data_IF_729436492543
#
_entry.id   IF_729436492543
#
_cell.length_a   1.000
_cell.length_b   1.000
_cell.length_c   1.000
_cell.angle_alpha   90.00
_cell.angle_beta   90.00
_cell.angle_gamma   90.00
#
_symmetry.space_group_name_H-M   'P 1'
#
loop_
_entity.id
_entity.type
_entity.pdbx_description
1 polymer ?
#
# COMPACT_ATOMS: atom_id res chain seq x y z
N UNK A 1 -18.32 -15.86 2.87
CA UNK A 1 -16.72 -15.86 3.06
C UNK A 1 -16.48 -14.35 3.92
N UNK A 2 -15.25 -14.75 4.07
CA UNK A 2 -14.83 -13.54 5.22
C UNK A 2 -14.48 -12.58 4.61
N UNK A 3 -14.91 -11.11 5.21
CA UNK A 3 -14.50 -9.91 5.22
C UNK A 3 -12.78 -9.35 4.97
N UNK A 4 -12.44 -8.90 3.94
CA UNK A 4 -10.88 -8.32 3.81
C UNK A 4 -10.22 -7.67 5.17
N UNK A 5 -9.15 -7.89 5.51
CA UNK A 5 -8.47 -7.24 6.46
C UNK A 5 -7.05 -7.35 6.53
N UNK A 6 -6.44 -6.20 6.52
CA UNK A 6 -5.09 -5.57 6.06
C UNK A 6 -4.96 -5.36 7.44
N UNK A 7 -2.96 -6.04 7.45
CA UNK A 7 -2.61 -5.45 8.96
C UNK A 7 -1.36 -5.03 8.36
N UNK A 8 -1.34 -3.55 8.40
CA UNK A 8 0.54 -3.23 8.54
C UNK A 8 1.24 -3.59 9.40
N UNK A 9 2.41 -4.54 9.27
CA UNK A 9 3.67 -4.72 9.57
C UNK A 9 4.37 -3.70 10.72
N UNK A 10 4.41 -2.81 9.70
CA UNK A 10 5.10 -1.49 9.37
C UNK A 10 4.98 -0.83 8.03
N UNK A 11 5.43 0.58 8.05
CA UNK A 11 5.11 1.51 6.59
C UNK A 11 5.81 2.95 7.03
N UNK A 12 6.66 3.01 6.45
CA UNK A 12 7.12 4.53 6.00
C UNK A 12 8.03 4.28 4.56
N UNK A 13 9.18 5.31 4.25
CA UNK A 13 9.89 5.12 3.45
C UNK A 13 11.51 4.64 3.81
N UNK A 14 11.10 4.08 5.19
CA UNK A 14 12.47 3.53 5.48
C UNK A 14 11.97 1.61 5.34
N UNK A 15 10.64 1.48 4.91
CA UNK A 15 10.61 -0.39 5.00
C UNK A 15 8.84 -0.60 5.03
N UNK A 16 8.53 -1.26 3.93
CA UNK A 16 6.72 -1.13 4.03
C UNK A 16 6.73 -3.00 3.98
N UNK A 17 5.49 -3.26 4.97
CA UNK A 17 5.35 -4.65 4.47
C UNK A 17 3.89 -4.92 5.26
N UNK A 18 2.76 -5.51 4.71
CA UNK A 18 1.57 -5.62 5.04
C UNK A 18 0.97 -7.22 4.39
N UNK A 19 0.08 -7.57 5.86
CA UNK A 19 -0.67 -8.82 5.49
C UNK A 19 -1.81 -9.12 4.76
N UNK A 20 -2.34 -9.02 4.06
CA UNK A 20 -3.82 -9.08 3.68
C UNK A 20 -4.39 -10.67 3.23
N UNK A 21 -5.90 -10.84 4.29
CA UNK A 21 -6.56 -11.92 4.41
C UNK A 21 -7.83 -11.70 4.71
N UNK A 22 -8.54 -12.90 4.12
CA UNK A 22 -10.36 -12.86 4.32
C UNK A 22 -10.17 -14.11 5.26
N UNK A 23 -9.30 -14.41 5.71
CA UNK A 23 -9.08 -15.71 6.52
C UNK A 23 -9.27 -16.91 5.97
N UNK A 24 -9.14 -17.24 4.86
CA UNK A 24 -8.72 -18.66 4.71
C UNK A 24 -7.33 -17.88 3.97
N UNK A 25 -6.89 -17.24 2.70
CA UNK A 25 -6.08 -16.79 2.07
C UNK A 25 -5.34 -15.54 2.73
N UNK A 26 -4.08 -15.53 2.62
CA UNK A 26 -3.14 -15.11 3.28
C UNK A 26 -1.89 -14.74 2.54
N UNK A 27 -1.58 -13.49 2.34
CA UNK A 27 -0.94 -12.95 1.36
C UNK A 27 -0.32 -11.87 2.04
N UNK A 28 1.20 -11.64 1.61
CA UNK A 28 2.00 -10.56 1.74
C UNK A 28 1.89 -9.66 1.00
N UNK A 29 2.14 -8.57 0.81
CA UNK A 29 2.46 -7.06 0.03
C UNK A 29 3.44 -6.55 0.71
N UNK A 30 4.39 -6.27 -0.16
CA UNK A 30 5.56 -6.22 0.13
C UNK A 30 6.64 -6.83 1.13
N UNK A 31 7.61 -6.45 1.13
CA UNK A 31 8.85 -7.32 2.42
C UNK A 31 10.04 -6.59 2.55
N UNK A 32 9.64 -5.24 2.70
CA UNK A 32 10.64 -3.99 3.01
C UNK A 32 11.18 -3.79 4.55
N UNK A 33 11.03 -4.42 5.12
CA UNK A 33 11.37 -4.78 6.45
C UNK A 33 12.23 -5.37 6.72
N UNK A 34 12.81 -5.88 7.82
CA UNK A 34 13.90 -6.88 8.33
C UNK A 34 13.06 -8.23 8.01
N UNK A 35 13.65 -9.06 8.01
CA UNK A 35 12.58 -10.63 7.95
C UNK A 35 12.10 -11.16 9.03
N UNK A 36 12.95 -10.33 10.20
CA UNK A 36 13.07 -10.52 11.91
C UNK A 36 11.77 -10.12 11.72
N UNK A 37 11.58 -8.34 11.82
CA UNK A 37 10.01 -7.79 12.09
C UNK A 37 8.90 -8.43 11.28
N UNK A 38 9.45 -9.01 9.87
CA UNK A 38 8.25 -9.28 9.34
C UNK A 38 7.69 -10.55 9.97
N UNK A 39 8.47 -11.61 10.37
CA UNK A 39 8.31 -12.37 10.85
C UNK A 39 7.64 -12.47 12.59
N UNK A 40 7.67 -11.33 13.33
CA UNK A 40 7.61 -10.92 14.53
C UNK A 40 5.93 -10.37 13.64
N UNK A 41 5.83 -9.73 13.06
CA UNK A 41 4.15 -9.12 12.74
C UNK A 41 3.27 -9.92 12.36
N UNK A 42 4.20 -11.80 12.13
CA UNK A 42 3.13 -12.50 11.43
C UNK A 42 2.88 -13.21 13.11
N UNK A 43 3.58 -13.00 13.44
CA UNK A 43 3.47 -13.85 15.15
C UNK A 43 2.15 -12.87 15.72
N UNK A 44 2.67 -11.95 15.61
CA UNK A 44 1.61 -10.94 16.25
C UNK A 44 0.04 -11.38 15.31
N UNK A 45 0.19 -11.90 13.83
CA UNK A 45 -1.37 -12.06 13.61
C UNK A 45 -1.56 -13.53 13.78
N UNK A 46 -1.15 -14.19 14.70
CA UNK A 46 -1.07 -15.64 15.10
C UNK A 46 -0.91 -16.36 13.52
N UNK A 47 0.34 -16.14 12.96
CA UNK A 47 0.57 -16.56 11.28
C UNK A 47 2.20 -16.77 11.59
N UNK A 48 2.43 -17.94 10.73
CA UNK A 48 3.34 -18.40 10.58
C UNK A 48 4.04 -17.97 8.83
N UNK A 49 5.61 -18.07 8.92
CA UNK A 49 5.36 -17.77 7.07
C UNK A 49 5.41 -18.72 6.19
N UNK A 50 4.78 -20.18 6.27
CA UNK A 50 4.50 -21.14 5.99
C UNK A 50 2.78 -20.96 5.96
N UNK A 51 2.41 -20.12 6.64
CA UNK A 51 0.67 -20.02 6.35
C UNK A 51 0.48 -19.13 5.10
N UNK A 52 1.53 -18.46 4.46
CA UNK A 52 1.32 -17.40 3.14
C UNK A 52 1.32 -17.80 2.10
N UNK A 53 0.70 -17.52 1.04
CA UNK A 53 -0.09 -18.41 -0.08
C UNK A 53 0.52 -17.67 -1.57
N UNK A 54 0.79 -16.44 -1.43
CA UNK A 54 1.44 -15.37 -2.17
C UNK A 54 1.95 -14.41 -1.60
N UNK A 55 3.31 -13.53 -2.09
CA UNK A 55 3.74 -12.56 -2.02
C UNK A 55 3.49 -11.57 -3.55
N UNK A 56 2.86 -10.12 -2.61
CA UNK A 56 2.99 -9.21 -3.86
C UNK A 56 4.27 -8.08 -3.59
N UNK A 57 4.46 -7.78 -4.87
CA UNK A 57 5.56 -6.81 -4.96
C UNK A 57 5.61 -5.20 -5.37
N UNK A 58 5.75 -4.27 -5.04
CA UNK A 58 4.92 -3.10 -6.10
C UNK A 58 6.03 -2.65 -6.89
N UNK A 59 7.56 -2.76 -6.58
CA UNK A 59 8.16 -2.31 -7.07
C UNK A 59 9.51 -2.61 -6.53
N UNK A 60 10.97 -2.49 -6.96
CA UNK A 60 12.05 -2.68 -6.73
C UNK A 60 13.13 -2.17 -5.73
N UNK A 61 12.33 -0.78 -5.14
CA UNK A 61 12.90 0.20 -4.39
C UNK A 61 13.28 -1.14 -2.79
N UNK A 62 14.43 -0.21 -2.33
CA UNK A 62 14.80 -1.49 -0.99
C UNK A 62 13.56 -1.17 0.14
N UNK A 63 12.94 -0.24 0.07
CA UNK A 63 11.89 -0.13 1.04
C UNK A 63 10.48 -1.22 1.32
N UNK A 64 10.67 -2.05 -0.08
CA UNK A 64 9.46 -2.86 -0.54
C UNK A 64 10.63 -4.22 -0.61
N UNK A 65 11.84 -4.51 -1.07
CA UNK A 65 12.31 -5.72 -1.63
C UNK A 65 13.33 -5.92 -0.20
N UNK A 66 13.74 -5.55 0.46
CA UNK A 66 14.76 -5.80 1.22
C UNK A 66 15.30 -6.70 1.77
N UNK A 67 13.50 -7.66 2.25
CA UNK A 67 14.03 -9.43 2.75
C UNK A 67 13.46 -10.29 2.15
N UNK A 68 13.04 -10.10 0.43
CA UNK A 68 12.66 -10.80 -0.54
C UNK A 68 13.28 -12.48 -0.34
N UNK A 69 14.38 -12.54 -0.60
CA UNK A 69 15.18 -13.82 -0.36
C UNK A 69 14.59 -14.21 1.14
N UNK A 70 14.92 -13.65 1.79
CA UNK A 70 14.80 -14.35 2.85
C UNK A 70 13.31 -14.58 3.66
N UNK A 71 12.53 -13.96 2.65
CA UNK A 71 10.92 -14.09 2.83
C UNK A 71 10.41 -15.42 2.01
N UNK A 72 10.66 -14.75 0.69
CA UNK A 72 10.56 -15.84 -0.04
C UNK A 72 10.72 -17.42 0.32
N UNK A 73 11.80 -17.35 0.91
CA UNK A 73 12.46 -18.53 1.15
C UNK A 73 11.58 -19.42 2.37
N UNK A 74 11.38 -18.57 3.51
CA UNK A 74 10.82 -19.13 4.54
C UNK A 74 8.84 -19.41 4.04
N UNK A 75 8.63 -18.67 3.21
CA UNK A 75 6.93 -19.10 2.98
C UNK A 75 6.85 -20.22 2.14
N UNK A 76 7.89 -20.75 2.12
CA UNK A 76 7.75 -22.31 1.32
C UNK A 76 7.14 -22.39 -0.38
N UNK A 77 6.02 -22.42 -0.38
CA UNK A 77 5.33 -23.18 -1.47
C UNK A 77 4.92 -21.96 -2.32
N UNK A 78 4.89 -20.50 -1.67
CA UNK A 78 4.00 -19.08 -1.75
C UNK A 78 5.08 -18.94 -3.02
N UNK A 79 4.33 -18.50 -4.03
CA UNK A 79 4.91 -17.35 -5.54
C UNK A 79 4.82 -16.04 -4.89
N UNK A 80 6.05 -15.37 -5.77
CA UNK A 80 6.09 -14.29 -5.73
C UNK A 80 5.39 -13.55 -6.98
N UNK A 81 4.67 -12.37 -7.07
CA UNK A 81 3.91 -11.84 -7.73
C UNK A 81 4.70 -10.52 -7.91
N UNK A 82 5.16 -10.01 -9.01
CA UNK A 82 5.66 -8.48 -9.46
C UNK A 82 5.64 -8.43 -10.79
N UNK A 83 5.84 -7.15 -11.20
CA UNK A 83 6.20 -6.84 -12.46
C UNK A 83 7.99 -7.35 -13.38
N UNK A 84 7.94 -7.38 -14.34
CA UNK A 84 9.20 -7.52 -14.85
C UNK A 84 9.96 -6.88 -14.76
N UNK A 85 10.03 -5.51 -14.91
CA UNK A 85 10.84 -4.35 -14.49
C UNK A 85 11.33 -4.27 -13.17
N UNK A 86 10.78 -4.72 -12.08
CA UNK A 86 10.82 -4.88 -11.21
C UNK A 86 12.03 -5.94 -10.94
N UNK A 87 12.22 -7.14 -10.99
CA UNK A 87 12.46 -8.43 -11.10
C UNK A 87 13.73 -8.18 -12.06
N UNK A 88 13.75 -7.45 -13.42
CA UNK A 88 15.14 -7.15 -14.13
C UNK A 88 16.25 -6.31 -13.45
N UNK A 89 15.43 -4.95 -12.47
CA UNK A 89 16.22 -3.83 -12.18
C UNK A 89 16.74 -3.91 -10.44
N UNK A 90 16.53 -5.30 -9.87
CA UNK A 90 16.87 -5.78 -8.69
C UNK A 90 17.26 -6.81 -8.21
N UNK A 91 18.94 -6.99 -8.03
CA UNK A 91 19.36 -8.01 -7.87
C UNK A 91 19.02 -9.40 -7.02
N UNK A 92 18.42 -8.54 -5.61
CA UNK A 92 17.93 -9.60 -4.96
C UNK A 92 16.89 -10.78 -5.19
N UNK A 93 16.17 -10.46 -6.53
CA UNK A 93 15.10 -11.68 -7.29
C UNK A 93 16.37 -12.63 -7.53
N UNK A 94 17.31 -12.23 -8.06
CA UNK A 94 18.42 -13.67 -8.15
C UNK A 94 18.72 -14.78 -7.52
N UNK A 95 18.08 -14.25 -6.44
CA UNK A 95 17.91 -15.63 -5.51
C UNK A 95 16.62 -16.04 -4.71
N UNK A 96 15.77 -15.90 -5.68
CA UNK A 96 14.66 -16.21 -5.51
C UNK A 96 14.19 -17.56 -6.58
N UNK A 97 13.92 -18.57 -6.45
CA UNK A 97 13.76 -19.77 -7.31
C UNK A 97 12.70 -19.56 -8.07
N UNK A 98 13.44 -19.42 -9.92
CA UNK A 98 12.26 -18.53 -11.34
C UNK A 98 11.35 -19.77 -11.46
N UNK A 99 10.95 -20.49 -10.73
CA UNK A 99 9.74 -21.46 -11.03
C UNK A 99 9.08 -20.74 -9.89
N UNK A 100 9.64 -19.72 -8.62
CA UNK A 100 8.39 -18.74 -7.55
C UNK A 100 7.92 -17.56 -8.40
N UNK A 101 8.70 -17.25 -9.40
CA UNK A 101 8.30 -15.50 -9.78
C UNK A 101 7.19 -16.00 -10.76
N UNK A 102 6.29 -15.24 -10.71
CA UNK A 102 5.33 -14.79 -11.75
C UNK A 102 4.85 -13.41 -12.06
N UNK A 103 4.98 -13.25 -13.32
CA UNK A 103 4.81 -11.58 -13.48
C UNK A 103 3.17 -11.08 -13.57
N UNK A 104 3.26 -9.86 -13.42
CA UNK A 104 1.85 -9.58 -13.63
C UNK A 104 2.62 -7.53 -14.01
N UNK A 105 1.52 -7.25 -15.03
CA UNK A 105 1.08 -5.95 -15.86
C UNK A 105 0.37 -5.63 -15.44
N UNK A 106 0.38 -4.09 -15.52
CA UNK A 106 -0.84 -3.25 -15.05
C UNK A 106 -2.33 -3.48 -15.47
N UNK A 107 -3.35 -3.71 -15.11
CA UNK A 107 -4.60 -4.53 -15.63
C UNK A 107 -4.54 -6.15 -15.83
N UNK A 108 -3.57 -6.79 -15.37
CA UNK A 108 -3.46 -8.20 -15.16
C UNK A 108 -4.01 -9.01 -13.84
N UNK A 109 -4.70 -10.14 -13.81
CA UNK A 109 -5.57 -9.89 -12.78
C UNK A 109 -4.85 -11.63 -12.66
N UNK A 110 -4.58 -11.81 -11.45
CA UNK A 110 -4.55 -13.30 -10.89
C UNK A 110 -5.28 -13.87 -9.03
N UNK A 111 -5.91 -15.13 -9.58
CA UNK A 111 -6.18 -15.99 -8.21
C UNK A 111 -5.11 -16.61 -7.58
N UNK A 112 -5.00 -15.89 -6.00
CA UNK A 112 -4.75 -17.18 -5.01
C UNK A 112 -5.86 -17.28 -3.84
N UNK A 113 -5.94 -18.42 -3.57
CA UNK A 113 -6.65 -18.67 -2.76
C UNK A 113 -8.04 -18.31 -3.11
N UNK A 114 -9.02 -17.87 -2.25
CA UNK A 114 -10.34 -17.08 -2.48
C UNK A 114 -10.41 -15.86 -2.91
N UNK A 115 -9.26 -15.29 -2.89
CA UNK A 115 -8.72 -13.74 -3.30
C UNK A 115 -8.08 -13.24 -4.90
N UNK A 116 -8.78 -12.65 -5.46
CA UNK A 116 -8.56 -12.05 -6.89
C UNK A 116 -8.17 -11.14 -6.35
N UNK A 117 -6.26 -11.02 -7.05
CA UNK A 117 -5.43 -9.72 -7.05
C UNK A 117 -5.17 -9.26 -8.46
N UNK A 118 -5.56 -7.76 -8.18
CA UNK A 118 -5.90 -6.80 -9.79
C UNK A 118 -4.43 -5.94 -9.75
N UNK A 119 -3.59 -5.89 -10.86
CA UNK A 119 -2.55 -4.87 -10.50
C UNK A 119 -2.65 -3.44 -11.12
N UNK A 120 -2.20 -2.76 -10.83
CA UNK A 120 -2.85 -1.15 -12.08
C UNK A 120 -1.57 -0.55 -11.88
N UNK A 121 -1.17 0.58 -12.84
CA UNK A 121 -0.14 1.26 -12.70
C UNK A 121 0.21 2.40 -11.36
N UNK A 122 1.32 2.52 -10.98
CA UNK A 122 1.72 3.62 -10.10
C UNK A 122 2.70 4.84 -11.23
N UNK A 123 2.28 6.17 -10.71
CA UNK A 123 3.73 6.95 -11.13
C UNK A 123 4.71 7.24 -10.35
N UNK A 124 6.06 6.49 -10.47
CA UNK A 124 6.77 6.18 -9.16
C UNK A 124 8.24 6.25 -10.17
N UNK A 125 9.40 6.73 -9.67
CA UNK A 125 10.53 6.62 -10.14
C UNK A 125 11.47 5.32 -9.86
N UNK A 126 10.22 4.33 -10.27
CA UNK A 126 10.41 2.92 -10.35
C UNK A 126 10.47 2.38 -12.05
N UNK A 127 11.15 1.27 -12.05
CA UNK A 127 10.86 0.98 -13.74
C UNK A 127 8.96 0.51 -14.43
N UNK A 128 8.75 -0.06 -13.42
CA UNK A 128 7.35 -0.77 -13.65
C UNK A 128 6.67 -1.39 -12.64
N UNK A 129 6.18 0.09 -11.42
CA UNK A 129 6.25 -0.07 -10.32
C UNK A 129 4.11 -0.33 -10.49
N UNK A 130 3.99 -1.25 -9.73
CA UNK A 130 2.46 -1.60 -9.51
C UNK A 130 1.79 -1.46 -8.29
N UNK A 131 0.43 -0.99 -8.11
CA UNK A 131 -0.06 -0.81 -6.76
C UNK A 131 -1.26 -2.27 -7.07
N UNK A 132 -1.83 -2.53 -5.82
CA UNK A 132 -2.64 -3.91 -5.70
C UNK A 132 -4.20 -3.34 -5.34
N UNK A 133 -4.99 -4.15 -6.13
CA UNK A 133 -6.34 -4.31 -5.51
C UNK A 133 -6.76 -5.91 -5.19
N UNK A 134 -6.99 -6.01 -4.16
CA UNK A 134 -7.36 -7.30 -3.55
C UNK A 134 -9.09 -7.30 -3.36
N UNK A 135 -9.85 -8.40 -4.04
CA UNK A 135 -11.15 -8.72 -4.25
C UNK A 135 -11.42 -9.74 -3.80
N UNK A 136 -12.32 -10.14 -3.27
CA UNK A 136 -13.35 -11.13 -3.21
C UNK A 136 -15.01 -10.85 -3.29
N UNK A 137 -15.48 -11.95 -3.20
CA UNK A 137 -17.35 -11.40 -3.53
C UNK A 137 -17.83 -10.45 -2.46
N UNK A 138 -17.86 -9.02 -3.23
CA UNK A 138 -18.33 -8.15 -2.39
C UNK A 138 -17.60 -7.47 -1.41
N UNK A 139 -15.94 -7.14 -1.48
CA UNK A 139 -15.48 -6.57 -0.99
C UNK A 139 -13.95 -6.37 -1.64
N UNK A 140 -13.63 -4.77 -1.88
CA UNK A 140 -12.35 -4.90 -2.75
C UNK A 140 -11.48 -4.11 -1.56
N UNK A 141 -10.22 -4.66 -1.30
CA UNK A 141 -9.29 -3.57 -0.69
C UNK A 141 -8.05 -3.50 -1.74
N UNK A 142 -7.97 -2.15 -1.30
CA UNK A 142 -6.29 -1.76 -2.63
C UNK A 142 -5.31 -1.06 -1.81
N UNK A 143 -4.27 -0.86 -2.22
CA UNK A 143 -3.39 -0.34 -1.92
C UNK A 143 -2.34 0.72 -3.13
N UNK A 144 -2.78 1.77 -2.98
CA UNK A 144 -1.49 2.52 -3.79
C UNK A 144 -0.72 3.11 -2.53
N UNK A 145 0.60 3.22 -3.00
CA UNK A 145 1.56 3.53 -2.09
C UNK A 145 2.41 4.42 -3.10
N UNK A 146 3.50 5.03 -3.44
CA UNK A 146 4.53 5.36 -4.18
C UNK A 146 4.06 5.74 -5.60
N UNK A 147 3.25 6.78 -5.45
CA UNK A 147 2.84 7.76 -6.49
C UNK A 147 2.69 9.14 -6.13
N UNK A 148 3.56 9.90 -7.21
CA UNK A 148 3.45 11.34 -7.19
C UNK A 148 2.25 11.85 -7.71
N UNK A 149 1.32 11.24 -8.62
CA UNK A 149 0.12 12.04 -8.78
C UNK A 149 -0.61 10.45 -8.76
N UNK A 150 -2.32 10.83 -8.77
CA UNK A 150 -3.46 9.87 -8.97
C UNK A 150 -3.76 10.45 -10.00
N UNK A 151 -3.71 9.24 -11.17
CA UNK A 151 -3.92 9.05 -12.49
C UNK A 151 -5.82 8.33 -12.40
N UNK A 152 -6.33 8.84 -13.72
CA UNK A 152 -7.69 7.92 -13.27
C UNK A 152 -7.97 6.74 -13.29
N UNK A 153 -7.03 5.70 -13.61
CA UNK A 153 -6.52 4.62 -12.78
C UNK A 153 -7.00 4.29 -11.52
N UNK A 154 -5.68 5.02 -10.70
CA UNK A 154 -5.84 5.04 -9.37
C UNK A 154 -7.05 5.61 -8.63
N UNK A 155 -7.46 6.96 -9.31
CA UNK A 155 -8.77 7.37 -9.04
C UNK A 155 -9.99 6.09 -8.90
N UNK A 156 -10.14 5.54 -9.80
CA UNK A 156 -10.82 4.70 -9.88
C UNK A 156 -10.56 3.19 -9.09
N UNK A 157 -9.44 2.80 -8.49
CA UNK A 157 -9.42 1.69 -7.87
C UNK A 157 -9.40 2.07 -6.48
N UNK A 158 -9.12 3.36 -5.97
CA UNK A 158 -9.30 4.14 -4.64
C UNK A 158 -10.61 4.28 -4.37
N UNK A 159 -11.94 4.77 -5.71
CA UNK A 159 -12.93 4.72 -5.28
C UNK A 159 -13.59 3.50 -4.95
N UNK A 160 -13.21 2.55 -5.57
CA UNK A 160 -14.19 1.17 -5.49
C UNK A 160 -13.72 0.53 -4.07
N UNK A 161 -12.68 0.82 -3.86
CA UNK A 161 -12.21 0.17 -2.32
C UNK A 161 -13.41 0.57 -1.48
N UNK A 162 -12.98 -0.74 -0.73
CA UNK A 162 -14.00 -0.81 0.60
C UNK A 162 -13.03 -0.42 1.81
N UNK A 163 -11.69 -0.96 1.37
CA UNK A 163 -11.10 -1.07 2.68
C UNK A 163 -9.80 -0.41 1.86
N UNK A 164 -8.84 0.87 2.33
CA UNK A 164 -7.63 1.63 1.42
C UNK A 164 -6.46 1.96 2.50
N UNK A 165 -5.46 0.90 1.71
CA UNK A 165 -3.93 1.91 2.46
C UNK A 165 -3.55 3.24 1.03
N UNK A 166 -3.95 4.23 1.64
CA UNK A 166 -2.71 5.34 0.41
C UNK A 166 -1.62 6.15 1.43
N UNK A 167 -0.90 6.65 0.22
CA UNK A 167 -0.08 7.12 0.68
C UNK A 167 -0.34 8.72 1.18
N UNK A 168 0.23 9.08 1.83
CA UNK A 168 0.57 10.62 2.92
C UNK A 168 1.85 10.62 3.24
N UNK A 169 2.73 11.25 2.18
CA UNK A 169 3.91 11.07 2.29
C UNK A 169 4.27 11.80 3.15
N UNK A 170 4.31 13.24 3.02
CA UNK A 170 4.91 14.89 3.54
C UNK A 170 4.09 16.06 3.42
N UNK A 171 4.17 16.71 4.27
CA UNK A 171 3.71 17.70 4.74
C UNK A 171 4.70 18.77 3.98
N UNK A 172 3.96 19.51 3.05
CA UNK A 172 4.76 20.10 1.97
C UNK A 172 5.36 21.33 2.40
N UNK A 173 5.02 22.03 3.42
CA UNK A 173 6.43 23.10 4.32
C UNK A 173 7.11 22.44 5.57
N UNK A 174 6.93 21.54 5.99
CA UNK A 174 7.79 20.55 6.32
C UNK A 174 9.07 20.27 5.57
N UNK A 175 8.75 20.02 4.54
CA UNK A 175 9.34 19.26 3.31
C UNK A 175 10.27 20.74 2.55
N UNK A 176 9.57 21.56 2.49
CA UNK A 176 10.03 22.92 1.71
C UNK A 176 11.07 23.58 2.76
N UNK A 177 10.79 23.80 4.59
CA UNK A 177 11.95 24.46 5.43
C UNK A 177 12.90 23.29 5.47
N UNK A 178 13.00 21.59 5.29
CA UNK A 178 13.19 21.05 5.84
C UNK A 178 15.03 21.09 5.00
N UNK A 179 16.11 19.96 5.69
CA UNK A 179 17.17 20.14 5.61
C UNK A 179 17.78 19.00 4.04
N UNK A 180 16.35 18.67 3.54
CA UNK A 180 16.79 18.10 2.00
C UNK A 180 17.48 18.90 1.09
N UNK A 181 18.34 18.61 0.16
CA UNK A 181 18.96 19.15 -1.19
C UNK A 181 17.70 19.17 -1.75
N UNK A 182 18.11 20.67 -2.34
CA UNK A 182 16.71 20.82 -3.35
C UNK A 182 16.23 19.67 -4.15
N UNK A 183 17.79 19.02 -5.10
CA UNK A 183 17.06 18.04 -6.02
C UNK A 183 16.12 17.01 -5.39
N UNK A 184 16.16 16.30 -4.04
CA UNK A 184 15.41 15.78 -3.64
C UNK A 184 14.15 16.20 -3.13
N UNK A 185 13.95 17.77 -2.63
CA UNK A 185 12.77 17.87 -2.89
C UNK A 185 11.92 18.32 -3.87
N UNK A 186 12.58 18.42 -4.96
CA UNK A 186 11.84 18.37 -6.30
C UNK A 186 11.29 17.33 -7.19
N UNK A 187 12.62 15.99 -6.61
CA UNK A 187 12.00 14.52 -6.94
C UNK A 187 11.13 14.38 -5.92
N UNK A 188 10.57 14.43 -5.01
CA UNK A 188 9.51 14.37 -4.52
C UNK A 188 8.47 14.58 -4.39
N UNK A 189 8.41 16.04 -4.59
CA UNK A 189 7.11 16.66 -5.07
C UNK A 189 6.78 16.84 -6.76
N UNK A 190 7.91 15.86 -7.54
CA UNK A 190 7.35 15.64 -8.96
C UNK A 190 6.51 14.83 -8.89
N UNK A 191 5.84 14.46 -10.18
CA UNK A 191 4.88 13.54 -10.97
C UNK A 191 5.31 11.93 -10.57
N UNK A 192 6.60 11.45 -10.61
CA UNK A 192 7.12 10.28 -10.30
C UNK A 192 7.88 10.39 -8.60
N UNK A 193 6.63 11.17 -8.06
CA UNK A 193 7.37 11.27 -6.49
C UNK A 193 6.42 10.79 -5.63
N UNK A 194 6.03 11.34 -4.69
CA UNK A 194 5.17 10.87 -3.58
C UNK A 194 3.87 12.13 -3.16
N UNK A 195 3.09 11.50 -2.91
CA UNK A 195 1.37 12.19 -2.70
C UNK A 195 1.88 13.25 -1.38
N UNK A 196 1.70 14.63 -1.14
CA UNK A 196 1.39 15.34 -0.08
C UNK A 196 0.06 15.01 0.98
N UNK A 197 0.54 15.43 1.92
CA UNK A 197 -0.99 14.98 3.10
C UNK A 197 -2.02 15.51 2.33
N UNK A 198 -1.99 17.07 1.83
CA UNK A 198 -2.68 17.46 1.09
C UNK A 198 -3.31 17.37 -0.15
N UNK A 199 -2.58 16.73 -1.13
CA UNK A 199 -3.02 15.97 -2.38
C UNK A 199 -3.69 14.64 -1.98
N UNK A 200 -3.47 13.99 -0.92
CA UNK A 200 -3.89 12.77 -0.41
C UNK A 200 -5.38 13.00 -0.03
N UNK A 201 -5.07 13.99 0.87
CA UNK A 201 -6.80 14.52 1.46
C UNK A 201 -7.69 14.65 -0.19
N UNK A 202 -7.49 15.57 -1.00
CA UNK A 202 -8.09 16.01 -1.73
C UNK A 202 -8.50 14.79 -2.56
N UNK A 203 -8.03 13.87 -3.19
CA UNK A 203 -7.92 12.49 -3.64
C UNK A 203 -9.26 12.13 -3.07
N UNK A 204 -9.08 11.79 -1.65
CA UNK A 204 -9.85 11.10 -0.42
C UNK A 204 -10.76 11.35 -0.56
N UNK A 205 -11.20 12.91 -0.32
CA UNK A 205 -12.29 13.56 -0.81
C UNK A 205 -12.86 12.92 -1.95
N UNK A 206 -12.94 13.07 -3.07
CA UNK A 206 -13.24 12.95 -4.56
C UNK A 206 -13.60 11.60 -4.14
N UNK A 207 -12.47 10.51 -4.00
CA UNK A 207 -13.07 9.47 -3.67
C UNK A 207 -14.46 8.57 -3.13
N UNK A 208 -14.71 9.11 -2.28
CA UNK A 208 -15.86 9.43 -0.78
C UNK A 208 -16.90 10.12 -1.96
N UNK A 209 -16.60 10.92 -2.26
CA UNK A 209 -17.89 12.01 -2.92
C UNK A 209 -18.23 11.14 -4.11
N UNK A 210 -17.50 10.54 -4.79
CA UNK A 210 -18.17 9.45 -6.28
C UNK A 210 -18.38 8.22 -5.34
N UNK A 211 -18.00 7.83 -4.38
CA UNK A 211 -19.15 6.75 -3.90
C UNK A 211 -20.18 7.00 -3.15
N UNK A 212 -20.27 8.36 -2.62
CA UNK A 212 -21.78 8.75 -2.16
C UNK A 212 -22.74 8.73 -3.51
N UNK A 213 -22.03 9.16 -4.79
CA UNK A 213 -22.97 9.68 -5.83
C UNK A 213 -23.79 8.32 -6.49
N UNK A 214 -22.32 7.44 -6.30
CA UNK A 214 -22.69 6.04 -6.96
C UNK A 214 -23.64 5.01 -6.47
N UNK A 215 -24.10 5.54 -5.18
CA UNK A 215 -25.08 5.02 -3.69
C UNK A 215 -24.65 3.39 -4.21
N UNK A 216 -23.09 3.02 -3.97
CA UNK A 216 -22.63 1.45 -3.80
C UNK A 216 -22.52 1.68 -2.32
N UNK A 217 -23.26 2.13 -1.95
CA UNK A 217 -23.24 2.37 -0.22
C UNK A 217 -24.38 1.27 0.93
N UNK A 218 -23.81 1.21 1.73
CA UNK A 218 -24.20 0.58 2.66
C UNK A 218 -22.68 1.08 3.99
N UNK A 219 -21.58 1.02 3.25
CA UNK A 219 -20.05 0.86 3.84
C UNK A 219 -19.63 2.18 4.47
N UNK A 220 -18.98 2.41 5.40
CA UNK A 220 -17.85 3.14 5.51
C UNK A 220 -16.69 3.07 4.67
N UNK A 221 -15.83 3.61 4.09
CA UNK A 221 -14.80 3.26 3.49
C UNK A 221 -13.27 3.38 4.76
N UNK A 222 -13.12 2.10 4.44
CA UNK A 222 -11.61 1.90 5.95
C UNK A 222 -10.53 2.69 5.50
N UNK A 223 -9.49 3.60 5.79
CA UNK A 223 -8.94 4.35 5.08
C UNK A 223 -7.34 4.13 6.27
N UNK A 224 -6.19 3.96 5.33
CA UNK A 224 -5.22 3.66 6.50
C UNK A 224 -4.17 4.64 5.36
N UNK A 225 -3.34 5.38 6.13
CA UNK A 225 -2.74 6.51 5.21
C UNK A 225 -1.50 5.85 5.66
N UNK A 226 -0.60 5.95 4.81
CA UNK A 226 0.60 4.98 4.84
C UNK A 226 2.17 5.84 4.12
N UNK A 227 3.19 4.94 3.93
CA UNK A 227 4.28 5.35 3.42
C UNK A 227 4.46 7.00 4.15
N UNK A 228 4.89 7.10 5.64
CA UNK A 228 4.81 8.63 5.78
C UNK A 228 6.24 9.01 6.06
N UNK A 229 7.00 9.99 5.33
CA UNK A 229 8.32 10.26 5.69
C UNK A 229 8.70 10.12 6.94
N UNK A 230 9.53 9.91 7.45
CA UNK A 230 10.55 9.97 9.16
C UNK A 230 10.62 11.49 8.84
N UNK A 231 11.16 12.43 8.08
CA UNK A 231 11.82 13.71 8.52
C UNK A 231 10.92 14.92 8.10
N UNK A 232 9.87 14.37 7.04
CA UNK A 232 8.96 15.27 6.54
C UNK A 232 7.64 15.40 6.63
N UNK A 233 7.19 14.51 8.20
CA UNK A 233 5.90 14.39 8.30
C UNK A 233 6.10 13.50 9.56
N UNK A 234 5.25 14.08 10.23
CA UNK A 234 4.19 12.94 11.65
C UNK A 234 3.04 12.03 11.40
N UNK A 235 2.53 11.36 12.24
CA UNK A 235 1.53 10.74 12.23
C UNK A 235 -0.15 11.79 12.78
N UNK A 236 0.47 12.54 13.31
CA UNK A 236 -0.70 13.62 13.74
C UNK A 236 -0.68 14.47 12.46
N UNK A 237 0.31 15.60 12.08
CA UNK A 237 0.28 15.90 10.71
C UNK A 237 -0.45 15.67 9.73
N UNK A 238 -0.24 14.14 8.91
CA UNK A 238 -0.87 13.42 8.11
C UNK A 238 -2.53 13.08 8.28
N UNK A 239 -2.98 12.75 9.59
CA UNK A 239 -4.02 12.87 10.17
C UNK A 239 -4.75 13.85 10.30
N UNK A 240 -4.35 14.85 10.67
CA UNK A 240 -5.16 16.36 10.94
C UNK A 240 -5.23 16.98 9.37
N UNK A 241 -4.44 17.04 8.95
CA UNK A 241 -4.06 17.43 7.32
C UNK A 241 -5.59 16.95 6.72
N UNK A 242 -5.35 15.37 6.30
CA UNK A 242 -6.26 14.60 5.43
C UNK A 242 -7.58 14.99 6.17
N UNK A 243 -7.98 15.01 7.81
CA UNK A 243 -8.94 14.69 8.41
C UNK A 243 -9.65 16.04 8.02
N UNK A 244 -9.26 17.42 8.06
CA UNK A 244 -9.57 18.70 7.87
C UNK A 244 -10.05 18.64 6.22
N UNK A 245 -9.33 18.22 5.38
CA UNK A 245 -9.68 18.73 4.04
C UNK A 245 -11.18 17.49 3.61
N UNK A 246 -11.19 16.47 4.54
CA UNK A 246 -12.81 15.49 4.53
C UNK A 246 -13.89 15.98 5.65
N UNK A 247 -13.74 16.75 6.15
CA UNK A 247 -14.43 17.88 6.95
C UNK A 247 -14.73 18.99 5.81
N UNK A 248 -13.86 19.61 5.24
CA UNK A 248 -14.28 21.02 4.76
C UNK A 248 -15.05 20.32 3.80
N UNK A 249 -15.02 19.03 3.05
CA UNK A 249 -15.72 17.93 2.11
C UNK A 249 -17.11 17.86 2.47
N UNK A 250 -17.64 18.16 3.98
CA UNK A 250 -18.99 17.64 4.78
C UNK A 250 -18.84 15.98 4.53
N UNK A 251 -17.25 15.30 4.61
CA UNK A 251 -17.26 13.97 5.26
C UNK A 251 -17.53 13.20 6.50
N UNK A 252 -18.46 12.62 6.85
CA UNK A 252 -17.93 12.41 8.18
C UNK A 252 -17.20 11.26 8.71
N UNK A 253 -16.07 11.28 9.68
CA UNK A 253 -15.93 9.89 10.17
C UNK A 253 -16.72 9.13 10.97
N UNK A 254 -17.17 7.69 10.67
CA UNK A 254 -17.74 7.11 11.35
C UNK A 254 -19.53 6.45 10.82
N UNK A 255 -19.18 7.26 9.32
CA UNK A 255 -20.62 7.47 8.21
C UNK A 255 -20.15 6.93 6.96
N UNK A 256 -19.23 8.06 6.53
CA UNK A 256 -18.71 7.74 5.18
C UNK A 256 -17.48 7.43 5.47
N UNK A 257 -15.91 7.68 6.24
CA UNK A 257 -15.01 6.85 6.28
C UNK A 257 -14.67 6.38 7.70
N UNK A 258 -13.96 5.85 7.92
CA UNK A 258 -12.84 5.40 9.13
C UNK A 258 -11.53 5.50 9.05
N UNK A 259 -10.64 6.62 9.45
CA UNK A 259 -9.54 6.89 9.14
C UNK A 259 -7.95 6.27 9.98
N UNK A 260 -7.28 5.88 9.87
CA UNK A 260 -6.32 5.54 10.81
C UNK A 260 -4.53 6.01 9.84
N UNK A 261 -3.50 5.99 10.62
CA UNK A 261 -2.60 5.93 10.50
C UNK A 261 -1.78 4.87 10.44
N UNK A 262 -1.00 4.67 9.50
CA UNK A 262 -0.16 3.04 9.84
C UNK A 262 1.17 3.98 10.50
N UNK A 263 1.25 2.97 11.44
CA UNK A 263 2.67 3.12 12.47
C UNK A 263 3.74 3.01 11.86
N UNK A 264 4.81 3.17 12.20
CA UNK A 264 6.58 2.60 11.16
C UNK A 264 7.11 1.79 11.62
N UNK A 265 6.91 0.94 12.92
CA UNK A 265 7.44 -0.23 13.38
C UNK A 265 6.68 -1.10 14.61
N UNK A 266 4.99 -0.54 14.04
CA UNK A 266 4.30 -1.58 15.29
C UNK A 266 2.90 -1.82 14.10
N UNK A 267 2.37 -3.10 14.63
CA UNK A 267 1.53 -3.48 13.78
C UNK A 267 0.11 -2.73 13.99
N UNK A 268 -0.45 -2.01 12.85
CA UNK A 268 -1.79 -1.68 12.55
C UNK A 268 -2.58 -2.06 11.77
N UNK A 269 -3.81 -2.41 12.29
CA UNK A 269 -4.77 -3.21 11.18
C UNK A 269 -6.12 -1.97 10.80
N UNK A 270 -6.85 -2.59 9.58
CA UNK A 270 -8.11 -1.66 9.67
C UNK A 270 -8.80 -2.96 9.11
#
# INVERSE_FOLDING_TARGET
MGKLRIASIGSSSSGNAYIVSDGNTRLLLDVGLTAKRIKEGLAECRLSPEDIQGIFVTHEHLDHVKSIRAVAKACGDAHVYTSRGTVNNCEKFEYVKSEKLKFMAAQDMVRVGDISVKAFSLSHDAVEPLGFSFITDGEQLTLATDTGVVTDEIAEEISSADALVFEANHEESILQMGDYPYSVKRRILGDCGHLSNVTSGIALARALLARKESRLLGCEQRIMLAHLSSQNNTPDTALLTVKNILDENELCQGSDFILKVAAKDKLTTL
#
